data_IF_222110177556
#
_entry.id   IF_222110177556
#
_cell.length_a   1.000
_cell.length_b   1.000
_cell.length_c   1.000
_cell.angle_alpha   90.00
_cell.angle_beta   90.00
_cell.angle_gamma   90.00
#
_symmetry.space_group_name_H-M   'P 1'
#
loop_
_entity.id
_entity.type
_entity.pdbx_description
1 polymer ?
#
# COMPACT_ATOMS: atom_id res chain seq x y z
N UNK A 1 1.94 -40.22 -38.37
CA UNK A 1 2.99 -39.35 -37.26
C UNK A 1 3.32 -40.76 -36.46
N UNK A 2 5.05 -40.66 -35.99
CA UNK A 2 5.25 -41.31 -35.44
C UNK A 2 5.43 -41.00 -33.90
N UNK A 3 5.30 -42.03 -32.76
CA UNK A 3 5.19 -42.39 -31.75
C UNK A 3 5.93 -40.84 -30.73
N UNK A 4 7.38 -41.20 -31.59
CA UNK A 4 8.45 -40.34 -31.23
C UNK A 4 8.12 -38.59 -31.20
N UNK A 5 7.39 -38.75 -32.77
CA UNK A 5 7.13 -37.57 -33.01
C UNK A 5 5.75 -37.15 -32.40
N UNK A 6 5.57 -37.34 -31.90
CA UNK A 6 4.08 -36.56 -30.69
C UNK A 6 4.51 -36.76 -29.33
N UNK A 7 5.56 -37.38 -28.91
CA UNK A 7 6.31 -37.75 -27.40
C UNK A 7 6.84 -36.48 -27.53
N UNK A 8 7.83 -36.20 -28.58
CA UNK A 8 8.60 -34.58 -28.97
C UNK A 8 7.52 -33.35 -28.19
N UNK A 9 6.76 -33.04 -29.29
CA UNK A 9 5.36 -32.49 -29.58
C UNK A 9 5.15 -32.07 -27.94
N UNK A 10 5.22 -33.03 -27.23
CA UNK A 10 3.92 -32.94 -26.01
C UNK A 10 5.12 -32.61 -24.97
N UNK A 11 6.22 -32.85 -24.98
CA UNK A 11 7.39 -32.07 -24.35
C UNK A 11 8.13 -30.70 -24.70
N UNK A 12 8.07 -30.66 -25.74
CA UNK A 12 8.09 -29.24 -26.27
C UNK A 12 6.85 -27.97 -25.57
N UNK A 13 5.29 -28.91 -25.59
CA UNK A 13 4.69 -27.83 -25.03
C UNK A 13 4.37 -27.92 -23.95
N UNK A 14 4.54 -28.74 -23.18
CA UNK A 14 4.89 -28.76 -21.68
C UNK A 14 6.45 -28.03 -21.19
N UNK A 15 7.02 -27.68 -21.29
CA UNK A 15 8.24 -26.93 -21.44
C UNK A 15 7.81 -25.61 -21.44
N UNK A 16 6.73 -25.07 -22.61
CA UNK A 16 6.28 -23.70 -23.07
C UNK A 16 5.45 -23.26 -22.58
N UNK A 17 4.39 -23.88 -21.84
CA UNK A 17 3.53 -23.69 -21.08
C UNK A 17 3.63 -23.93 -19.52
N UNK A 18 5.04 -24.59 -19.11
CA UNK A 18 5.90 -24.53 -17.60
C UNK A 18 6.52 -23.14 -17.92
N UNK A 19 7.16 -22.37 -19.13
CA UNK A 19 7.68 -21.59 -18.80
C UNK A 19 6.40 -20.04 -18.63
N UNK A 20 5.98 -20.45 -19.21
CA UNK A 20 4.47 -19.20 -19.34
C UNK A 20 4.02 -19.10 -18.16
N UNK A 21 3.66 -20.15 -17.57
CA UNK A 21 3.08 -20.43 -15.93
C UNK A 21 4.06 -19.64 -15.29
N UNK A 22 5.36 -20.07 -14.79
CA UNK A 22 6.01 -19.87 -14.28
C UNK A 22 6.36 -17.90 -14.06
N UNK A 23 6.57 -17.44 -15.44
CA UNK A 23 6.15 -16.02 -15.74
C UNK A 23 5.72 -15.67 -15.25
N UNK A 24 4.30 -15.65 -15.46
CA UNK A 24 2.87 -14.89 -14.90
C UNK A 24 2.98 -15.68 -13.35
N UNK A 25 3.36 -16.49 -12.81
CA UNK A 25 3.49 -16.18 -10.94
C UNK A 25 4.34 -15.70 -10.68
N UNK A 26 5.62 -15.53 -11.66
CA UNK A 26 6.94 -14.37 -10.92
C UNK A 26 6.31 -12.90 -11.11
N UNK A 27 5.56 -12.43 -11.92
CA UNK A 27 4.83 -11.44 -12.48
C UNK A 27 4.16 -11.06 -10.97
N UNK A 28 3.00 -12.18 -11.11
CA UNK A 28 1.97 -11.32 -10.08
C UNK A 28 2.51 -11.57 -8.86
N UNK A 29 3.97 -12.27 -8.15
CA UNK A 29 4.17 -12.10 -7.28
C UNK A 29 5.50 -10.57 -6.83
N UNK A 30 5.83 -10.15 -8.19
CA UNK A 30 6.00 -8.77 -8.20
C UNK A 30 5.37 -7.81 -8.29
N UNK A 31 4.06 -7.66 -8.61
CA UNK A 31 3.51 -6.59 -8.93
C UNK A 31 2.58 -6.47 -7.47
N UNK A 32 1.58 -7.63 -7.05
CA UNK A 32 0.94 -7.78 -6.27
C UNK A 32 1.35 -7.24 -5.36
N UNK A 33 0.87 -6.25 -3.79
CA UNK A 33 1.15 -5.84 -2.81
C UNK A 33 0.62 -7.43 -2.11
N UNK A 34 1.03 -7.72 -1.22
CA UNK A 34 0.89 -9.07 -0.89
C UNK A 34 -0.53 -9.74 -0.13
N UNK A 35 -0.61 -10.73 0.05
CA UNK A 35 -2.03 -11.26 0.03
C UNK A 35 -2.90 -9.81 0.62
N UNK A 36 -2.96 -8.95 1.49
CA UNK A 36 -4.24 -8.31 2.51
C UNK A 36 -3.66 -6.99 2.06
N UNK A 37 -2.86 -6.27 1.26
CA UNK A 37 -2.53 -5.36 0.00
C UNK A 37 -2.01 -4.00 1.90
N UNK A 38 -1.94 -4.26 3.02
CA UNK A 38 -1.07 -3.99 4.53
C UNK A 38 -0.06 -3.99 4.13
N UNK A 39 0.57 -2.67 4.09
CA UNK A 39 2.34 -2.13 3.76
C UNK A 39 2.56 -1.89 4.76
N UNK A 40 1.73 -0.87 5.55
CA UNK A 40 2.41 -0.49 6.79
C UNK A 40 0.97 -0.99 8.31
N UNK A 41 0.90 -0.78 9.54
CA UNK A 41 0.00 -0.92 10.33
C UNK A 41 0.47 -0.46 12.04
N UNK A 42 -0.33 -0.32 12.75
CA UNK A 42 0.46 0.27 14.09
C UNK A 42 -1.16 0.08 14.94
N UNK A 43 -1.07 -0.37 16.06
CA UNK A 43 -1.76 -0.62 17.13
C UNK A 43 -1.18 0.55 18.38
N UNK A 44 -2.08 1.32 19.04
CA UNK A 44 -1.00 2.10 20.22
C UNK A 44 -2.05 1.50 21.54
N UNK A 45 -1.70 1.99 22.59
CA UNK A 45 -1.73 1.03 23.85
C UNK A 45 -3.17 1.26 24.29
N UNK A 46 -3.44 2.65 23.55
CA UNK A 46 -5.18 3.03 24.36
C UNK A 46 -6.06 2.45 22.86
N UNK A 47 -5.55 1.57 22.32
CA UNK A 47 -6.72 0.62 21.67
C UNK A 47 -7.27 1.35 20.17
N UNK A 48 -6.37 2.48 19.19
CA UNK A 48 -6.22 2.80 18.59
C UNK A 48 -5.76 2.16 17.35
N UNK A 49 -6.37 2.05 15.93
CA UNK A 49 -5.62 1.26 14.87
C UNK A 49 -5.32 2.16 14.02
N UNK A 50 -4.06 1.58 12.98
CA UNK A 50 -3.59 2.63 12.16
C UNK A 50 -2.95 1.54 10.78
N UNK A 51 -3.32 1.71 9.56
CA UNK A 51 -2.81 1.08 8.87
C UNK A 51 -2.69 1.59 7.46
N UNK A 52 -1.99 1.27 6.50
CA UNK A 52 -1.28 1.60 5.16
C UNK A 52 -2.13 0.74 4.00
N UNK A 53 -2.66 0.50 3.39
CA UNK A 53 -2.94 -0.23 2.31
C UNK A 53 -2.88 -0.11 0.77
N UNK A 54 -2.04 -1.00 0.37
CA UNK A 54 -1.90 -0.66 -0.96
C UNK A 54 -2.83 -1.54 -1.93
N UNK A 55 -3.67 -1.10 -3.00
CA UNK A 55 -4.57 -1.99 -4.00
C UNK A 55 -3.86 -2.22 -5.47
N UNK A 56 -3.52 -2.86 -5.49
CA UNK A 56 -3.66 -3.08 -7.56
C UNK A 56 -4.80 -2.69 -8.09
N UNK A 57 -4.75 -1.98 -9.07
CA UNK A 57 -6.16 -1.64 -9.82
C UNK A 57 -6.20 -2.59 -10.87
N UNK A 58 -5.37 -3.05 -11.42
CA UNK A 58 -5.25 -3.77 -12.73
C UNK A 58 -5.53 -2.86 -14.05
N UNK A 59 -5.13 -1.66 -13.66
CA UNK A 59 -4.94 -0.23 -14.77
C UNK A 59 -3.46 -0.02 -14.81
N UNK A 60 -3.48 1.00 -16.08
CA UNK A 60 -2.37 1.55 -16.30
C UNK A 60 -1.86 2.80 -14.92
N UNK A 61 -2.48 2.85 -13.98
CA UNK A 61 -2.74 3.28 -12.74
C UNK A 61 -2.51 2.18 -12.02
N UNK A 62 -1.25 1.49 -11.93
CA UNK A 62 -0.97 0.08 -11.29
C UNK A 62 -1.30 0.22 -9.53
N UNK A 63 -1.37 1.26 -8.75
CA UNK A 63 -1.91 0.99 -7.34
C UNK A 63 -2.81 2.35 -6.71
N UNK A 64 -3.50 1.73 -5.83
CA UNK A 64 -4.00 3.07 -5.15
C UNK A 64 -3.73 2.83 -3.89
N UNK A 65 -3.32 4.18 -2.86
CA UNK A 65 -2.86 3.92 -1.36
C UNK A 65 -3.52 4.63 -0.40
N UNK A 66 -4.07 3.77 0.29
CA UNK A 66 -5.18 4.65 1.84
C UNK A 66 -3.97 4.32 2.89
N UNK A 67 -4.63 5.51 3.70
CA UNK A 67 -4.29 5.34 4.69
C UNK A 67 -5.53 5.28 5.55
N UNK A 68 -5.48 4.03 6.57
CA UNK A 68 -6.80 4.04 7.21
C UNK A 68 -6.36 4.51 9.32
N UNK A 69 -7.70 5.02 9.70
CA UNK A 69 -7.38 4.94 11.05
C UNK A 69 -8.87 4.54 11.81
N UNK A 70 -8.41 3.78 12.82
CA UNK A 70 -9.94 3.71 13.67
C UNK A 70 -9.35 3.96 14.71
N UNK A 71 -10.54 4.89 15.70
CA UNK A 71 -10.39 5.47 16.88
C UNK A 71 -10.93 4.26 17.85
N UNK A 72 -10.42 4.25 19.22
CA UNK A 72 -10.42 3.42 19.93
C UNK A 72 -12.33 2.77 20.01
N UNK A 73 -12.68 1.97 20.00
CA UNK A 73 -14.37 1.40 19.69
C UNK A 73 -15.06 1.83 18.72
N UNK A 74 -14.58 2.91 17.37
CA UNK A 74 -14.46 3.69 16.52
C UNK A 74 -14.88 2.72 15.35
N UNK A 75 -15.46 3.61 14.37
CA UNK A 75 -15.21 2.91 13.09
C UNK A 75 -14.35 3.43 11.89
N UNK A 76 -13.81 2.22 10.88
CA UNK A 76 -13.24 2.58 10.20
C UNK A 76 -13.27 3.92 9.70
N UNK A 77 -12.15 4.98 9.30
CA UNK A 77 -11.88 6.44 8.44
C UNK A 77 -11.29 5.39 7.76
N UNK A 78 -11.07 6.53 6.52
CA UNK A 78 -10.10 6.16 5.00
C UNK A 78 -9.61 7.57 4.28
N UNK A 79 -8.48 7.72 4.31
CA UNK A 79 -7.66 9.03 4.18
C UNK A 79 -7.08 8.57 2.51
N UNK A 80 -7.61 9.28 1.62
CA UNK A 80 -6.45 9.10 0.17
C UNK A 80 -5.28 9.52 0.18
N UNK A 81 -4.25 8.66 -0.38
CA UNK A 81 -2.77 9.18 -0.07
C UNK A 81 -2.49 9.37 -1.70
N UNK A 82 -2.37 8.81 -2.13
CA UNK A 82 -2.15 8.41 -4.24
C UNK A 82 -2.85 7.36 -5.08
N UNK A 83 -3.32 8.33 -6.48
CA UNK A 83 -3.57 7.14 -7.56
C UNK A 83 -2.62 6.64 -8.22
N UNK A 84 -1.63 7.42 -8.70
CA UNK A 84 -0.68 6.96 -9.75
C UNK A 84 1.19 6.57 -9.38
N UNK A 85 0.52 5.71 -7.67
CA UNK A 85 1.31 4.90 -7.35
C UNK A 85 2.03 4.32 -8.01
N UNK A 86 3.51 3.97 -8.61
CA UNK A 86 4.09 3.16 -8.90
C UNK A 86 4.09 1.89 -7.78
N UNK A 87 4.50 1.49 -6.86
CA UNK A 87 4.34 0.24 -5.94
C UNK A 87 5.17 1.26 -4.57
N UNK A 88 4.32 1.73 -3.28
CA UNK A 88 4.63 1.89 -2.12
C UNK A 88 5.80 1.14 -1.85
N UNK A 89 6.54 0.70 -1.02
CA UNK A 89 8.18 -0.02 -0.53
C UNK A 89 8.86 0.37 0.76
N UNK A 90 8.96 -0.39 1.42
CA UNK A 90 9.68 -0.37 2.53
C UNK A 90 8.87 0.68 3.51
N UNK A 91 7.82 0.60 3.47
CA UNK A 91 6.75 1.45 4.15
C UNK A 91 6.66 1.42 5.74
N UNK A 92 6.91 2.47 6.54
CA UNK A 92 7.14 2.05 8.25
C UNK A 92 5.80 3.38 8.69
N UNK A 93 5.28 3.02 9.80
CA UNK A 93 4.41 3.63 10.40
C UNK A 93 4.82 3.50 12.33
N UNK A 94 5.22 4.68 12.18
CA UNK A 94 5.24 5.28 13.60
C UNK A 94 4.33 6.16 14.33
N UNK A 95 4.60 5.93 15.57
CA UNK A 95 3.90 7.49 16.97
C UNK A 95 4.99 7.82 17.28
N UNK A 96 4.75 9.44 17.37
CA UNK A 96 5.68 10.09 17.82
C UNK A 96 4.91 10.17 19.27
N UNK A 97 5.26 9.94 20.10
CA UNK A 97 4.36 10.38 21.45
C UNK A 97 4.74 11.25 21.92
N UNK A 98 5.31 12.46 21.36
CA UNK A 98 5.63 13.74 21.93
C UNK A 98 4.60 14.62 21.38
N UNK A 99 4.36 14.59 19.63
CA UNK A 99 3.46 15.23 19.36
C UNK A 99 1.97 14.52 19.05
N UNK A 100 1.77 13.38 19.75
CA UNK A 100 0.73 12.60 19.54
C UNK A 100 0.29 12.68 18.04
N UNK A 101 1.56 11.96 17.00
CA UNK A 101 1.56 11.65 15.72
C UNK A 101 1.68 10.00 14.98
N UNK A 102 0.61 10.05 14.03
CA UNK A 102 0.91 8.98 13.63
C UNK A 102 2.12 9.47 12.25
N UNK A 103 3.21 9.05 12.05
CA UNK A 103 4.23 9.21 10.72
C UNK A 103 4.36 8.22 9.87
N UNK A 104 3.70 8.22 8.75
CA UNK A 104 3.80 6.97 7.63
C UNK A 104 5.10 7.63 6.91
N UNK A 105 6.46 6.92 6.76
CA UNK A 105 7.13 7.18 5.92
C UNK A 105 7.38 5.55 4.75
N UNK A 106 8.21 6.02 3.56
CA UNK A 106 8.44 5.09 2.10
C UNK A 106 9.71 5.23 1.91
N UNK A 107 10.34 4.11 2.23
CA UNK A 107 12.04 4.09 1.88
C UNK A 107 12.31 5.58 3.00
N UNK A 108 12.58 5.58 3.82
CA UNK A 108 12.40 6.82 4.68
C UNK A 108 11.85 8.44 4.57
N UNK A 109 11.28 8.46 3.22
CA UNK A 109 11.39 9.82 3.54
C UNK A 109 9.30 9.92 3.34
N UNK A 110 8.90 10.83 4.16
CA UNK A 110 7.73 11.24 5.10
C UNK A 110 6.73 11.33 4.07
N UNK A 111 5.46 10.47 3.83
CA UNK A 111 4.71 10.63 3.19
C UNK A 111 3.27 10.91 3.72
N UNK A 112 2.93 10.71 5.00
CA UNK A 112 1.80 11.19 5.69
C UNK A 112 1.91 11.55 7.02
N UNK A 113 1.15 12.52 7.17
CA UNK A 113 1.35 12.97 8.52
C UNK A 113 -0.32 13.07 9.37
N UNK A 114 -0.51 11.87 10.78
CA UNK A 114 -1.95 12.53 11.34
C UNK A 114 -1.60 12.96 12.29
N UNK A 115 -2.09 13.85 12.57
CA UNK A 115 -2.05 14.84 14.06
C UNK A 115 -3.27 13.96 14.89
N UNK A 116 -3.21 13.17 15.78
CA UNK A 116 -4.31 12.63 16.37
C UNK A 116 -5.03 13.44 17.24
N UNK A 117 -4.48 14.57 18.31
CA UNK A 117 -5.32 15.87 18.67
C UNK A 117 -6.22 16.54 17.95
N UNK A 118 -5.62 17.13 16.83
CA UNK A 118 -6.83 17.87 15.97
C UNK A 118 -7.53 16.89 14.79
N UNK A 119 -7.06 16.02 14.76
CA UNK A 119 -7.66 15.25 13.19
C UNK A 119 -7.15 15.39 11.86
N UNK A 120 -5.92 16.47 12.18
CA UNK A 120 -5.82 16.78 10.77
C UNK A 120 -4.78 15.96 10.17
N UNK A 121 -4.92 15.37 8.64
CA UNK A 121 -4.16 14.48 8.18
C UNK A 121 -3.32 15.20 7.07
N UNK A 122 -1.75 15.26 7.06
CA UNK A 122 -1.32 15.67 5.71
C UNK A 122 -0.75 14.90 5.17
N UNK A 123 -0.34 14.87 3.66
CA UNK A 123 0.15 13.78 2.90
C UNK A 123 0.68 14.59 1.98
N UNK A 124 1.69 14.29 1.13
CA UNK A 124 2.68 14.25 0.09
C UNK A 124 1.87 14.28 -1.14
N UNK A 125 1.32 15.13 -1.97
CA UNK A 125 0.83 13.86 -3.42
C UNK A 125 1.81 14.11 -4.33
N UNK A 126 3.10 14.88 -4.42
CA UNK A 126 3.68 15.72 -5.44
C UNK A 126 4.44 14.07 -5.70
N UNK A 127 4.82 14.32 -6.82
CA UNK A 127 5.91 13.75 -7.79
C UNK A 127 7.13 13.18 -7.11
N UNK A 128 7.31 12.32 -6.40
CA UNK A 128 8.34 11.26 -5.26
C UNK A 128 10.07 12.03 -5.51
N UNK A 129 10.19 13.38 -6.19
CA UNK A 129 11.49 13.55 -5.98
C UNK A 129 11.92 15.03 -6.00
N UNK A 130 11.48 15.61 -4.82
CA UNK A 130 11.46 16.80 -4.16
C UNK A 130 11.29 16.51 -2.94
N UNK A 131 11.75 16.15 -1.72
CA UNK A 131 11.42 16.24 -0.55
C UNK A 131 12.34 15.89 0.39
N UNK A 132 13.34 16.44 0.80
CA UNK A 132 14.63 16.07 1.15
C UNK A 132 14.91 16.81 2.25
N UNK A 133 13.82 18.09 2.33
CA UNK A 133 14.40 19.06 3.37
C UNK A 133 12.97 18.82 4.32
N UNK A 134 13.31 18.81 5.95
CA UNK A 134 12.52 18.85 6.86
C UNK A 134 11.21 19.72 6.69
N UNK A 135 10.72 20.38 5.95
CA UNK A 135 9.58 21.41 5.80
C UNK A 135 8.65 20.46 5.20
N UNK A 136 7.04 20.90 5.77
CA UNK A 136 6.03 20.91 5.64
C UNK A 136 5.39 21.58 4.32
N UNK A 137 6.24 21.79 3.78
CA UNK A 137 6.14 22.56 2.10
C UNK A 137 5.37 21.69 1.52
N UNK A 138 4.23 21.59 0.80
CA UNK A 138 3.90 21.28 -0.28
C UNK A 138 2.95 19.90 0.16
N UNK A 139 2.59 19.70 1.45
CA UNK A 139 1.50 18.53 1.51
C UNK A 139 0.21 19.44 1.79
N UNK A 140 -0.91 18.53 0.92
CA UNK A 140 -2.21 18.85 0.75
C UNK A 140 -2.40 18.46 2.51
N UNK A 141 -3.91 19.06 2.97
CA UNK A 141 -4.25 19.06 4.29
C UNK A 141 -5.96 18.11 3.83
N UNK A 142 -6.49 17.29 4.70
CA UNK A 142 -7.68 16.81 4.97
C UNK A 142 -8.32 16.65 6.43
N UNK A 143 -9.35 17.28 6.64
CA UNK A 143 -9.87 17.38 7.84
C UNK A 143 -11.24 16.46 8.64
N UNK A 144 -11.45 15.31 7.24
CA UNK A 144 -12.07 14.60 7.90
C UNK A 144 -11.87 13.27 6.74
N UNK A 145 -11.85 12.14 7.94
CA UNK A 145 -11.96 11.00 6.81
C UNK A 145 -13.03 10.48 6.14
N UNK A 146 -12.65 9.55 5.00
CA UNK A 146 -13.91 9.01 4.83
C UNK A 146 -14.59 8.04 5.33
N UNK A 147 -15.71 8.36 6.08
CA UNK A 147 -15.54 7.06 7.37
C UNK A 147 -16.83 6.05 7.07
N UNK A 148 -16.58 5.63 5.78
CA UNK A 148 -17.46 4.28 5.22
C UNK A 148 -16.98 3.14 4.39
N UNK A 149 -15.47 3.69 4.37
CA UNK A 149 -14.53 2.36 4.19
C UNK A 149 -14.32 1.54 4.84
N UNK A 150 -15.17 0.88 4.85
CA UNK A 150 -14.05 -0.44 6.01
C UNK A 150 -13.07 -1.13 5.20
N UNK A 151 -11.89 -1.01 5.95
CA UNK A 151 -10.67 -1.46 4.89
C UNK A 151 -11.05 -2.83 4.23
N UNK A 152 -10.64 -3.07 3.38
CA UNK A 152 -11.61 -4.99 2.52
C UNK A 152 -10.99 -5.97 3.25
N UNK A 153 -9.58 -5.65 4.06
CA UNK A 153 -8.70 -6.26 4.75
C UNK A 153 -8.58 -6.08 6.41
N UNK A 154 -8.79 -6.91 7.13
CA UNK A 154 -8.83 -6.86 8.54
C UNK A 154 -7.22 -6.43 8.83
N UNK A 155 -7.21 -5.45 9.77
CA UNK A 155 -5.92 -5.44 10.52
C UNK A 155 -5.25 -6.97 11.00
N UNK A 156 -4.11 -7.08 10.58
CA UNK A 156 -3.24 -8.49 10.37
C UNK A 156 -3.15 -8.83 12.11
#
# INVERSE_FOLDING_TARGET
>A
MNRIVKRTILILAGAGAGCLFAGIGMFLAIVQPGGSGVIASKRLPDGSEYMVIQHCNWSIEPYTVHFYEKPKGGQWGSFYLDHEADRWKGVTMNWDQSTDTIVVKERGKIRAKLDRHTGIFRYDNSNFASLADNGFHGMHESNEPQWRDEPRYPFP
#
